data_IF_921721500354
#
_entry.id   IF_921721500354
#
_cell.length_a   1.000
_cell.length_b   1.000
_cell.length_c   1.000
_cell.angle_alpha   90.00
_cell.angle_beta   90.00
_cell.angle_gamma   90.00
#
_symmetry.space_group_name_H-M   'P 1'
#
loop_
_entity.id
_entity.type
_entity.pdbx_description
1 polymer ?
#
# COMPACT_ATOMS: atom_id res chain seq x y z
N UNK A 1 42.06 17.79 -58.48
CA UNK A 1 41.27 17.83 -57.41
C UNK A 1 40.57 17.30 -56.72
N UNK A 2 40.85 16.58 -55.86
CA UNK A 2 39.55 15.67 -55.06
C UNK A 2 38.69 16.80 -54.57
N UNK A 3 37.34 16.21 -54.78
CA UNK A 3 36.24 16.44 -53.82
C UNK A 3 35.83 15.29 -52.89
N UNK A 4 36.28 16.14 -51.77
CA UNK A 4 35.85 15.17 -50.29
C UNK A 4 34.30 15.30 -50.15
N UNK A 5 33.28 14.46 -50.55
CA UNK A 5 31.69 14.30 -49.84
C UNK A 5 32.13 13.75 -48.60
N UNK A 6 31.30 14.82 -47.67
CA UNK A 6 31.44 14.65 -46.22
C UNK A 6 29.98 14.17 -46.19
N UNK A 7 29.59 13.13 -45.88
CA UNK A 7 28.08 12.72 -45.39
C UNK A 7 28.24 13.05 -43.91
N UNK A 8 27.23 13.72 -43.77
CA UNK A 8 27.20 14.38 -42.25
C UNK A 8 26.06 12.94 -41.98
N UNK A 9 26.38 12.14 -41.00
CA UNK A 9 25.59 10.96 -40.63
C UNK A 9 24.56 11.31 -38.86
N UNK A 10 23.57 11.67 -39.01
CA UNK A 10 22.32 11.96 -37.90
C UNK A 10 22.94 11.91 -36.63
N UNK A 11 23.07 12.75 -35.43
CA UNK A 11 22.93 12.64 -34.01
C UNK A 11 21.24 13.29 -33.31
N UNK A 12 20.72 12.40 -33.50
CA UNK A 12 19.33 12.74 -33.02
C UNK A 12 19.54 11.86 -31.73
N UNK A 13 20.41 12.65 -30.59
CA UNK A 13 20.17 12.27 -29.10
C UNK A 13 19.04 12.47 -28.59
N UNK A 14 18.17 11.13 -28.93
CA UNK A 14 16.74 10.69 -27.37
C UNK A 14 17.83 10.71 -26.64
N UNK A 15 17.48 11.66 -25.88
CA UNK A 15 17.69 11.44 -24.26
C UNK A 15 16.62 10.89 -23.63
N UNK A 16 16.04 9.57 -23.81
CA UNK A 16 15.51 8.60 -22.98
C UNK A 16 15.46 8.48 -21.72
N UNK A 17 15.24 9.41 -21.45
CA UNK A 17 14.94 9.48 -19.46
C UNK A 17 13.71 8.70 -19.40
N UNK A 18 13.86 7.56 -19.55
CA UNK A 18 12.39 6.19 -18.81
C UNK A 18 12.74 7.30 -17.83
N UNK A 19 11.55 7.69 -17.08
CA UNK A 19 11.93 7.74 -15.77
C UNK A 19 11.74 6.88 -15.12
N UNK A 20 13.03 6.32 -14.06
CA UNK A 20 12.92 5.28 -13.13
C UNK A 20 11.64 5.65 -12.00
N UNK A 21 10.52 5.47 -12.02
CA UNK A 21 9.55 6.07 -11.82
C UNK A 21 9.16 5.38 -10.78
N UNK A 22 9.39 5.61 -9.50
CA UNK A 22 8.42 5.91 -8.50
C UNK A 22 7.32 6.03 -8.36
N UNK A 23 6.27 4.96 -8.53
CA UNK A 23 4.96 5.02 -8.95
C UNK A 23 4.10 5.12 -7.76
N UNK A 24 3.40 6.49 -8.08
CA UNK A 24 2.59 7.26 -6.88
C UNK A 24 1.33 6.47 -7.52
N UNK A 25 0.34 6.25 -6.45
CA UNK A 25 -1.09 6.05 -6.44
C UNK A 25 -2.11 6.24 -5.29
N UNK A 26 -3.36 5.94 -5.77
CA UNK A 26 -4.49 6.43 -4.57
C UNK A 26 -5.00 5.09 -4.66
N UNK A 27 -5.90 4.79 -3.76
CA UNK A 27 -6.30 3.58 -4.11
C UNK A 27 -7.65 3.54 -2.32
N UNK A 28 -8.72 2.81 -2.70
CA UNK A 28 -9.84 2.67 -2.06
C UNK A 28 -10.08 1.23 -1.47
N UNK A 29 -10.23 0.48 -0.63
CA UNK A 29 -11.13 -0.26 0.09
C UNK A 29 -12.29 -0.38 0.43
N UNK A 30 -12.89 -1.83 -0.34
CA UNK A 30 -13.97 -2.58 0.18
C UNK A 30 -14.02 -3.63 1.33
N UNK A 31 -14.13 -3.78 2.44
CA UNK A 31 -13.72 -4.77 3.72
C UNK A 31 -15.15 -5.72 3.98
N UNK A 32 -15.01 -6.83 4.08
CA UNK A 32 -15.46 -7.61 4.75
C UNK A 32 -15.84 -7.20 6.14
N UNK A 33 -16.67 -8.08 7.14
CA UNK A 33 -16.82 -7.69 8.08
C UNK A 33 -15.28 -8.44 8.58
N UNK A 34 -14.89 -7.92 10.24
CA UNK A 34 -13.59 -8.66 10.75
C UNK A 34 -14.05 -9.67 11.38
N UNK A 35 -13.09 -10.81 11.76
CA UNK A 35 -13.45 -12.13 12.22
C UNK A 35 -12.27 -11.73 13.27
N UNK A 36 -13.11 -11.61 14.66
CA UNK A 36 -12.37 -11.77 15.88
C UNK A 36 -11.30 -12.88 16.21
N UNK A 37 -10.60 -12.97 16.73
CA UNK A 37 -9.92 -14.06 17.59
C UNK A 37 -9.54 -13.69 18.77
N UNK A 38 -9.86 -13.82 19.96
CA UNK A 38 -9.46 -13.51 21.40
C UNK A 38 -9.54 -12.60 22.16
N UNK A 39 -8.74 -11.80 22.95
CA UNK A 39 -9.05 -10.60 23.57
C UNK A 39 -9.13 -10.93 24.96
N UNK A 40 -9.15 -9.92 25.45
CA UNK A 40 -9.33 -9.32 26.90
C UNK A 40 -10.17 -8.18 26.95
N UNK A 41 -11.41 -8.20 28.19
CA UNK A 41 -11.79 -7.09 28.17
C UNK A 41 -10.97 -5.90 29.01
N UNK A 42 -10.64 -5.04 28.20
CA UNK A 42 -9.96 -3.75 29.14
C UNK A 42 -11.28 -2.85 29.54
N UNK A 43 -10.80 -1.91 30.22
CA UNK A 43 -11.72 -0.83 30.78
C UNK A 43 -11.72 0.46 29.07
N UNK A 44 -10.93 0.23 28.47
CA UNK A 44 -10.97 1.34 27.40
C UNK A 44 -11.19 0.12 25.97
N UNK A 45 -11.93 -0.80 26.44
CA UNK A 45 -12.17 -1.69 25.40
C UNK A 45 -11.31 -3.20 25.39
N UNK A 46 -11.99 -3.86 24.01
CA UNK A 46 -11.13 -5.07 23.72
C UNK A 46 -9.35 -4.97 23.78
N UNK A 47 -8.51 -5.81 24.77
CA UNK A 47 -7.23 -5.68 24.46
C UNK A 47 -6.61 -6.66 23.90
N UNK A 48 -5.38 -7.03 23.24
CA UNK A 48 -4.96 -8.14 22.77
C UNK A 48 -5.63 -8.96 21.73
N UNK A 49 -6.52 -8.02 21.36
CA UNK A 49 -7.97 -8.55 19.90
C UNK A 49 -6.88 -8.69 18.91
N UNK A 50 -6.99 -10.27 18.15
CA UNK A 50 -6.99 -10.31 17.06
C UNK A 50 -8.05 -10.20 15.79
N UNK A 51 -7.59 -10.56 14.58
CA UNK A 51 -8.61 -10.17 13.59
C UNK A 51 -8.16 -10.49 12.38
N UNK A 52 -8.94 -11.20 11.45
CA UNK A 52 -8.52 -11.26 9.94
C UNK A 52 -9.41 -10.61 9.08
N UNK A 53 -9.52 -10.54 8.00
CA UNK A 53 -10.38 -9.62 7.46
C UNK A 53 -9.87 -9.77 5.97
N UNK A 54 -11.00 -9.84 5.06
CA UNK A 54 -10.65 -10.14 3.56
C UNK A 54 -11.27 -8.52 2.89
N UNK A 55 -10.90 -8.26 1.80
CA UNK A 55 -11.84 -7.34 1.32
C UNK A 55 -11.16 -6.76 -0.23
N UNK A 56 -11.64 -5.69 -0.85
CA UNK A 56 -11.44 -5.83 -2.22
C UNK A 56 -11.10 -4.43 -2.96
N UNK A 57 -10.08 -4.15 -3.58
CA UNK A 57 -9.12 -3.15 -3.57
C UNK A 57 -9.37 -2.75 -4.97
N UNK A 58 -9.48 -1.25 -5.43
CA UNK A 58 -8.69 -0.41 -6.63
C UNK A 58 -8.04 0.95 -6.22
N UNK A 59 -7.02 0.87 -6.91
CA UNK A 59 -6.28 1.56 -6.98
C UNK A 59 -5.73 2.21 -8.47
N UNK A 60 -5.90 3.12 -8.28
CA UNK A 60 -5.66 4.38 -9.38
C UNK A 60 -4.39 5.26 -9.50
N UNK A 61 -3.57 5.21 -10.03
CA UNK A 61 -2.34 5.73 -10.64
C UNK A 61 -1.83 7.16 -11.33
N UNK A 62 -0.96 7.27 -11.51
CA UNK A 62 -0.86 8.84 -11.25
C UNK A 62 -1.14 8.92 -13.00
N UNK A 63 -0.82 8.00 -14.14
CA UNK A 63 -1.16 8.00 -15.55
C UNK A 63 -2.82 7.84 -15.80
N UNK A 64 -3.39 7.75 -14.44
CA UNK A 64 -5.49 7.80 -14.35
C UNK A 64 -5.33 5.78 -14.83
N UNK A 65 -4.60 5.30 -15.18
CA UNK A 65 -4.85 3.90 -14.98
C UNK A 65 -5.38 3.04 -13.99
N UNK A 66 -6.49 2.36 -13.82
CA UNK A 66 -6.69 1.91 -12.89
C UNK A 66 -6.38 0.17 -12.29
N UNK A 67 -6.00 -0.21 -11.73
CA UNK A 67 -5.77 -1.77 -10.80
C UNK A 67 -6.64 -2.28 -9.83
N UNK A 68 -7.70 -3.52 -9.97
CA UNK A 68 -8.41 -3.87 -8.80
C UNK A 68 -7.51 -5.50 -8.41
N UNK A 69 -8.05 -5.51 -7.16
CA UNK A 69 -7.92 -7.18 -6.49
C UNK A 69 -9.03 -7.56 -5.56
N UNK A 70 -8.22 -8.35 -4.69
CA UNK A 70 -8.20 -8.53 -3.98
C UNK A 70 -7.29 -8.81 -2.35
N UNK A 71 -7.78 -8.87 -0.97
CA UNK A 71 -6.55 -8.46 -0.16
C UNK A 71 -7.23 -9.16 1.15
N UNK A 72 -6.25 -10.07 1.98
CA UNK A 72 -6.71 -10.33 3.05
C UNK A 72 -5.65 -10.12 4.04
N UNK A 73 -6.01 -9.74 5.28
CA UNK A 73 -5.32 -8.92 6.17
C UNK A 73 -5.48 -9.81 7.60
N UNK A 74 -4.72 -10.08 8.49
CA UNK A 74 -4.57 -10.30 10.00
C UNK A 74 -4.29 -9.28 10.74
N UNK A 75 -4.70 -8.39 11.61
CA UNK A 75 -4.17 -7.60 12.54
C UNK A 75 -4.13 -8.02 14.30
N UNK A 76 -3.29 -7.46 14.77
CA UNK A 76 -3.84 -7.06 16.38
C UNK A 76 -3.66 -6.10 17.18
N UNK A 77 -4.87 -5.77 18.08
CA UNK A 77 -4.32 -4.78 18.90
C UNK A 77 -3.35 -5.07 19.87
N UNK A 78 -2.42 -3.55 20.15
CA UNK A 78 -1.51 -3.44 21.07
C UNK A 78 -1.71 -3.20 22.44
N UNK A 79 -1.14 -3.32 23.52
CA UNK A 79 -1.44 -2.61 24.84
C UNK A 79 -0.61 -1.44 24.66
N UNK A 80 -1.65 -0.19 25.68
CA UNK A 80 -1.33 0.83 25.65
C UNK A 80 0.45 1.17 25.74
N UNK A 81 0.96 2.43 25.30
CA UNK A 81 2.29 2.31 25.32
C UNK A 81 3.29 2.46 24.18
N UNK A 82 2.49 1.24 23.60
CA UNK A 82 2.99 1.21 21.61
C UNK A 82 3.33 2.51 21.23
N UNK A 83 4.03 2.67 20.46
CA UNK A 83 3.67 3.63 18.98
C UNK A 83 2.75 3.47 18.20
N UNK A 84 1.82 2.40 17.69
CA UNK A 84 0.89 1.46 17.07
C UNK A 84 -0.23 1.49 18.18
N UNK A 85 -1.41 1.82 18.29
CA UNK A 85 -2.46 1.16 18.73
C UNK A 85 -2.70 -0.38 18.30
N UNK A 86 -2.80 -0.47 16.49
CA UNK A 86 -2.97 -1.53 16.03
C UNK A 86 -1.95 -1.66 15.26
N UNK A 87 -1.05 -3.12 15.00
CA UNK A 87 -0.75 -3.56 13.78
C UNK A 87 -1.24 -5.00 12.76
N UNK A 88 -1.34 -4.09 11.62
CA UNK A 88 -1.77 -5.09 10.30
C UNK A 88 -0.93 -5.70 9.19
N UNK A 89 -0.86 -6.84 8.91
CA UNK A 89 -0.38 -7.59 7.90
C UNK A 89 -1.17 -8.08 6.81
N UNK A 90 -1.17 -7.95 5.99
CA UNK A 90 -2.09 -7.88 3.90
C UNK A 90 -1.21 -8.68 2.88
N UNK A 91 -1.77 -10.14 2.82
CA UNK A 91 -1.58 -10.27 1.15
C UNK A 91 -2.72 -9.57 0.28
N UNK A 92 -2.01 -8.95 -0.37
CA UNK A 92 -2.37 -8.39 -1.73
C UNK A 92 -2.10 -9.11 -3.38
N UNK A 93 -3.07 -9.31 -4.12
CA UNK A 93 -3.27 -9.93 -4.96
C UNK A 93 -4.32 -9.26 -6.04
N UNK A 94 -3.35 -8.61 -7.21
CA UNK A 94 -4.12 -7.63 -8.09
C UNK A 94 -4.24 -8.49 -9.32
N UNK A 95 -4.32 -8.21 -10.80
CA UNK A 95 -4.03 -8.61 -11.92
C UNK A 95 -2.78 -8.80 -12.45
N UNK A 96 -1.60 -7.92 -12.26
CA UNK A 96 -0.71 -7.95 -12.56
C UNK A 96 0.15 -8.25 -11.77
N UNK A 97 -0.15 -9.05 -10.45
CA UNK A 97 1.44 -9.52 -9.73
C UNK A 97 0.58 -9.54 -8.08
N UNK A 98 1.24 -10.18 -7.14
CA UNK A 98 0.84 -9.82 -5.59
C UNK A 98 2.31 -9.38 -4.90
N UNK A 99 1.31 -8.59 -3.74
CA UNK A 99 2.37 -7.86 -3.04
C UNK A 99 2.07 -8.24 -1.22
N UNK A 100 2.81 -7.85 -0.13
CA UNK A 100 2.48 -7.77 1.17
C UNK A 100 2.63 -6.52 1.45
N UNK A 101 1.68 -5.65 2.12
CA UNK A 101 1.93 -4.50 3.34
C UNK A 101 1.81 -5.48 4.41
N UNK A 102 2.27 -4.47 5.64
CA UNK A 102 2.47 -4.02 7.00
C UNK A 102 1.98 -2.54 7.35
N UNK A 103 1.29 -2.84 8.48
CA UNK A 103 0.76 -1.10 8.84
C UNK A 103 0.65 -1.52 10.29
N UNK A 104 1.11 -0.17 10.88
CA UNK A 104 1.07 0.69 12.20
C UNK A 104 -0.02 1.40 11.86
N UNK A 105 -1.90 1.31 12.90
CA UNK A 105 -2.53 2.24 13.18
C UNK A 105 -2.96 2.64 14.61
N UNK A 106 -3.23 3.97 14.85
CA UNK A 106 -3.62 4.71 15.30
C UNK A 106 -5.06 5.09 15.50
N UNK A 107 -6.12 5.57 16.26
CA UNK A 107 -7.06 6.16 16.49
C UNK A 107 -7.01 7.77 16.37
N UNK A 108 -8.13 8.01 15.29
CA UNK A 108 -7.99 9.35 14.93
C UNK A 108 -8.86 10.13 16.31
N UNK A 109 -8.80 10.17 17.02
CA UNK A 109 -10.06 10.64 18.23
C UNK A 109 -10.16 9.53 19.20
N UNK A 110 -10.71 9.32 20.55
CA UNK A 110 -10.69 8.96 21.41
C UNK A 110 -11.02 7.41 20.84
N UNK A 111 -10.89 6.36 21.54
CA UNK A 111 -11.06 4.99 21.37
C UNK A 111 -12.17 4.49 21.32
N UNK A 112 -12.92 4.37 19.65
CA UNK A 112 -14.48 3.72 20.32
C UNK A 112 -14.43 2.94 19.20
N UNK A 113 -15.81 2.42 18.53
CA UNK A 113 -16.16 1.60 17.51
C UNK A 113 -16.12 2.00 16.30
N UNK A 114 -17.07 3.51 15.99
CA UNK A 114 -17.13 3.82 14.87
C UNK A 114 -15.25 4.99 14.52
N UNK A 115 -15.09 4.80 15.81
CA UNK A 115 -13.58 5.96 15.69
C UNK A 115 -12.57 5.37 14.21
N UNK A 116 -12.39 6.60 13.28
CA UNK A 116 -11.53 6.21 12.29
C UNK A 116 -9.94 5.98 13.00
N UNK A 117 -9.60 5.00 12.09
CA UNK A 117 -8.46 4.89 11.90
C UNK A 117 -6.84 5.44 10.99
N UNK A 118 -6.17 5.89 11.42
CA UNK A 118 -4.75 6.79 11.03
C UNK A 118 -3.64 5.71 10.53
N UNK A 119 -3.18 4.71 9.47
CA UNK A 119 -2.42 4.23 9.31
C UNK A 119 -1.19 4.44 8.42
N UNK A 120 -0.04 4.25 8.98
CA UNK A 120 0.75 4.26 8.18
C UNK A 120 1.78 3.01 7.68
N UNK A 121 2.87 2.60 6.83
CA UNK A 121 3.07 1.14 6.37
C UNK A 121 4.52 0.94 5.42
N UNK A 122 4.52 0.25 4.70
CA UNK A 122 5.37 -0.36 3.77
C UNK A 122 4.74 -1.33 3.22
N UNK A 123 4.98 -1.38 1.68
CA UNK A 123 4.64 -2.63 0.53
C UNK A 123 6.14 -3.62 -0.07
N UNK A 124 5.96 -4.82 0.08
CA UNK A 124 6.44 -5.73 -1.00
C UNK A 124 5.90 -5.84 -1.71
N UNK A 125 6.47 -5.69 -2.76
CA UNK A 125 6.03 -6.66 -3.93
C UNK A 125 6.54 -8.36 -4.06
N UNK A 126 5.57 -8.98 -4.64
CA UNK A 126 6.54 -10.32 -4.73
C UNK A 126 6.55 -10.82 -6.06
N UNK A 127 5.01 -10.59 -6.75
CA UNK A 127 5.45 -11.23 -7.93
C UNK A 127 4.77 -10.02 -9.30
N UNK A 128 4.94 -10.38 -10.60
CA UNK A 128 4.68 -8.95 -11.16
C UNK A 128 5.24 -7.77 -11.33
N UNK A 129 4.92 -6.70 -12.07
CA UNK A 129 5.81 -5.99 -12.57
C UNK A 129 5.91 -4.87 -11.17
N UNK A 130 5.86 -5.29 -9.75
CA UNK A 130 6.18 -5.03 -8.83
C UNK A 130 6.99 -6.00 -8.10
N UNK A 131 7.75 -6.80 -8.20
CA UNK A 131 8.93 -8.04 -8.02
C UNK A 131 9.88 -7.35 -7.78
N UNK A 132 10.67 -7.59 -6.39
CA UNK A 132 11.15 -7.21 -5.66
C UNK A 132 11.85 -5.37 -5.55
N UNK A 133 9.87 -4.91 -5.45
CA UNK A 133 10.19 -3.26 -5.40
C UNK A 133 9.56 -3.33 -3.83
N UNK A 134 9.88 -2.43 -3.02
CA UNK A 134 9.23 -1.64 -1.92
C UNK A 134 8.63 -0.19 -1.81
N UNK A 135 7.83 -0.37 -0.80
CA UNK A 135 7.00 1.07 -1.03
C UNK A 135 6.36 1.28 0.14
N UNK A 136 6.15 2.72 0.49
CA UNK A 136 5.39 3.29 1.60
C UNK A 136 4.28 3.22 1.13
N UNK A 137 3.03 3.59 2.55
CA UNK A 137 1.93 3.74 2.15
C UNK A 137 1.25 4.05 3.19
N UNK A 138 0.01 5.19 3.13
CA UNK A 138 -0.55 5.91 4.24
C UNK A 138 -2.50 4.86 4.21
N UNK A 139 -2.95 4.99 5.29
CA UNK A 139 -4.38 4.72 5.12
C UNK A 139 -5.59 5.22 6.19
N UNK A 140 -6.44 5.65 5.84
CA UNK A 140 -7.17 6.05 6.93
C UNK A 140 -8.30 4.85 6.12
N UNK A 141 -8.80 4.11 7.32
CA UNK A 141 -10.05 3.60 8.25
C UNK A 141 -11.19 4.33 8.37
N UNK A 142 -11.96 4.71 8.06
CA UNK A 142 -12.85 5.43 7.77
C UNK A 142 -14.35 5.09 8.47
N UNK A 143 -14.33 3.59 8.14
CA UNK A 143 -15.83 2.95 8.81
C UNK A 143 -15.57 1.77 8.40
N UNK A 144 -16.68 0.93 8.72
CA UNK A 144 -16.59 -0.43 9.30
C UNK A 144 -16.06 -1.21 7.74
N UNK A 145 -16.45 -1.11 7.02
CA UNK A 145 -16.63 -1.23 5.28
C UNK A 145 -15.74 -0.38 4.61
N UNK A 146 -14.92 0.17 4.66
CA UNK A 146 -14.61 1.53 4.10
C UNK A 146 -12.94 2.10 4.40
N UNK A 147 -12.06 1.67 3.60
CA UNK A 147 -11.03 2.89 4.14
C UNK A 147 -10.45 3.57 2.60
N UNK A 148 -9.12 4.49 3.22
CA UNK A 148 -8.93 4.64 1.23
C UNK A 148 -7.70 5.14 1.46
N UNK A 149 -6.44 5.33 0.68
CA UNK A 149 -5.22 5.67 1.37
C UNK A 149 -4.32 6.37 0.01
N UNK A 150 -2.83 6.32 -0.06
CA UNK A 150 -2.13 6.48 -0.93
C UNK A 150 -0.75 6.05 -0.48
N UNK A 151 -0.16 5.56 -2.10
CA UNK A 151 0.77 4.76 -1.74
C UNK A 151 2.06 5.45 -2.58
N UNK A 152 3.22 4.72 -2.76
CA UNK A 152 4.46 5.22 -3.74
C UNK A 152 5.13 3.54 -3.66
N UNK A 153 5.22 3.09 -4.47
CA UNK A 153 6.16 2.30 -5.21
C UNK A 153 8.01 3.01 -5.28
N UNK A 154 8.65 2.61 -4.45
CA UNK A 154 10.55 3.03 -4.57
C UNK A 154 10.98 2.11 -5.83
N UNK A 155 12.34 2.73 -6.23
CA UNK A 155 12.73 2.23 -7.26
C UNK A 155 13.79 1.10 -6.69
N UNK A 156 13.78 -0.13 -7.81
CA UNK A 156 14.54 -1.27 -7.66
C UNK A 156 15.33 -0.74 -7.13
N UNK A 157 16.12 -1.27 -5.59
CA UNK A 157 17.39 -1.31 -4.65
C UNK A 157 17.60 -0.25 -4.24
N UNK A 158 16.62 0.77 -3.64
CA UNK A 158 16.86 1.67 -2.97
C UNK A 158 16.27 0.90 -0.99
N UNK A 159 17.27 0.69 -0.53
CA UNK A 159 17.09 -0.08 1.06
C UNK A 159 15.95 0.60 1.87
#
# INVERSE_FOLDING_TARGET
MKRLVLSVASATMIIGAVPAHAQSFTYDITWQPVESVGGIDGMDGPQYQGGSVNGTWTTTYEDGSKDSGTLRCVGMDQPDGGVFAIHLTCNIKGSEGTATSVYGCNFLGPRGPDTPLGCVGGLQGREGPFADRRGGLTMEWYSDTKSRGTGQWYSPGQP
#
